data_IF_188296513445
#
_entry.id   IF_188296513445
#
_cell.length_a   1.000
_cell.length_b   1.000
_cell.length_c   1.000
_cell.angle_alpha   90.00
_cell.angle_beta   90.00
_cell.angle_gamma   90.00
#
_symmetry.space_group_name_H-M   'P 1'
#
loop_
_entity.id
_entity.type
_entity.pdbx_description
1 polymer ?
#
# COMPACT_ATOMS: atom_id res chain seq x y z
N UNK A 1 -10.74 20.63 13.16
CA UNK A 1 -11.42 20.29 12.19
C UNK A 1 -11.90 20.92 11.25
N UNK A 2 -11.24 21.00 9.81
CA UNK A 2 -11.69 21.26 8.30
C UNK A 2 -12.87 20.28 7.97
N UNK A 3 -14.09 20.98 8.05
CA UNK A 3 -14.68 20.42 6.94
C UNK A 3 -14.47 20.02 5.44
N UNK A 4 -15.09 19.12 5.22
CA UNK A 4 -14.86 18.70 3.32
C UNK A 4 -15.40 19.65 2.59
N UNK A 5 -14.40 20.66 2.01
CA UNK A 5 -14.56 21.50 1.24
C UNK A 5 -15.07 20.34 0.12
N UNK A 6 -16.64 20.87 -0.66
CA UNK A 6 -17.27 20.17 -1.73
C UNK A 6 -15.31 20.16 -2.93
N UNK A 7 -14.84 18.74 -2.96
CA UNK A 7 -13.86 18.49 -3.79
C UNK A 7 -14.01 18.18 -5.14
N UNK A 8 -13.59 19.15 -5.91
CA UNK A 8 -14.08 19.13 -7.35
C UNK A 8 -13.82 17.90 -7.89
N UNK A 9 -12.23 17.11 -7.47
CA UNK A 9 -12.40 15.37 -8.23
C UNK A 9 -11.81 14.92 -6.91
N UNK A 10 -11.51 13.49 -6.95
CA UNK A 10 -11.25 12.27 -6.03
C UNK A 10 -10.74 11.55 -6.63
N UNK A 11 -9.29 10.91 -6.00
CA UNK A 11 -8.97 9.79 -6.05
C UNK A 11 -9.58 8.20 -5.29
N UNK A 12 -10.10 7.26 -5.86
CA UNK A 12 -10.62 6.36 -5.43
C UNK A 12 -9.74 5.20 -5.23
N UNK A 13 -8.77 4.55 -4.14
CA UNK A 13 -8.23 3.36 -3.84
C UNK A 13 -8.80 2.41 -3.62
N UNK A 14 -8.81 1.37 -4.08
CA UNK A 14 -9.38 -0.05 -4.11
C UNK A 14 -8.39 -0.77 -3.61
N UNK A 15 -8.91 -1.04 -2.04
CA UNK A 15 -8.05 -1.78 -1.07
C UNK A 15 -8.46 -3.48 -1.57
N UNK A 16 -8.87 -3.99 -2.03
CA UNK A 16 -9.47 -4.99 -2.38
C UNK A 16 -8.71 -5.53 -3.67
N UNK A 17 -8.53 -4.70 -4.77
CA UNK A 17 -7.86 -5.08 -5.76
C UNK A 17 -6.43 -4.86 -5.16
N UNK A 18 -5.71 -3.86 -4.77
CA UNK A 18 -4.27 -3.81 -4.08
C UNK A 18 -3.98 -5.65 -3.38
N UNK A 19 -5.05 -6.08 -2.44
CA UNK A 19 -4.63 -7.35 -1.70
C UNK A 19 -5.14 -8.58 -2.35
N UNK A 20 -6.17 -8.60 -3.95
CA UNK A 20 -5.77 -8.97 -5.00
C UNK A 20 -4.76 -9.34 -5.34
N UNK A 21 -3.90 -8.66 -5.97
CA UNK A 21 -3.05 -8.02 -6.67
C UNK A 21 -1.34 -8.92 -5.90
N UNK A 22 -1.58 -8.60 -4.22
CA UNK A 22 -0.60 -9.09 -3.73
C UNK A 22 -0.55 -10.60 -3.74
N UNK A 23 -1.83 -11.18 -3.20
CA UNK A 23 -1.84 -12.38 -3.21
C UNK A 23 -1.43 -13.42 -5.13
N UNK A 24 -1.95 -12.67 -5.71
CA UNK A 24 -1.74 -13.19 -6.96
C UNK A 24 -0.08 -13.42 -7.38
N UNK A 25 0.89 -12.37 -6.90
CA UNK A 25 2.43 -12.24 -7.16
C UNK A 25 2.42 -13.10 -5.89
N UNK A 26 2.21 -13.92 -4.80
CA UNK A 26 2.68 -14.27 -3.85
C UNK A 26 2.76 -15.93 -4.05
N UNK A 27 1.14 -16.08 -5.04
CA UNK A 27 1.22 -17.45 -5.60
C UNK A 27 2.59 -17.57 -6.59
N UNK A 28 2.59 -16.97 -7.84
CA UNK A 28 3.39 -17.34 -8.52
C UNK A 28 5.16 -17.02 -7.89
N UNK A 29 4.79 -16.16 -7.06
CA UNK A 29 7.15 -16.62 -6.44
C UNK A 29 6.81 -17.30 -5.23
N UNK A 30 6.37 -18.66 -5.13
CA UNK A 30 6.36 -19.64 -4.34
C UNK A 30 8.05 -20.10 -4.00
N UNK A 31 8.02 -19.85 -2.51
CA UNK A 31 9.11 -20.04 -2.02
C UNK A 31 10.01 -18.76 -1.60
N UNK A 32 9.36 -17.95 -2.76
CA UNK A 32 10.62 -16.19 -2.18
C UNK A 32 9.44 -15.50 -1.12
N UNK A 33 10.28 -14.23 -0.58
CA UNK A 33 9.17 -12.47 -0.02
C UNK A 33 8.85 -12.16 -0.66
N UNK A 34 7.95 -11.64 -0.56
CA UNK A 34 7.53 -10.39 -0.87
C UNK A 34 7.68 -9.28 -0.53
N UNK A 35 7.94 -8.39 -1.13
CA UNK A 35 7.95 -7.03 -0.68
C UNK A 35 7.06 -6.24 -1.28
N UNK A 36 6.17 -5.32 -0.55
CA UNK A 36 5.37 -4.35 -0.88
C UNK A 36 5.98 -3.00 -0.92
N UNK A 37 6.61 -2.21 -1.90
CA UNK A 37 7.15 -0.92 -2.09
C UNK A 37 5.83 -0.23 -2.35
N UNK A 38 6.08 0.37 -1.22
CA UNK A 38 5.08 1.54 -0.74
C UNK A 38 5.66 3.51 -0.65
N UNK A 39 7.02 3.49 -1.31
CA UNK A 39 7.53 4.66 -1.43
C UNK A 39 6.32 5.99 -2.04
N UNK A 40 6.79 7.08 -1.42
CA UNK A 40 6.21 7.87 -2.07
C UNK A 40 4.38 8.38 -2.01
N UNK A 41 4.04 7.66 -0.70
CA UNK A 41 2.98 7.91 -0.22
C UNK A 41 2.34 6.67 -1.07
N UNK A 42 2.74 5.11 -1.04
CA UNK A 42 2.34 4.24 -1.84
C UNK A 42 1.86 4.80 -3.51
N UNK A 43 3.09 4.92 -4.15
CA UNK A 43 2.69 6.02 -5.25
C UNK A 43 1.35 7.07 -5.48
N UNK A 44 1.13 7.68 -4.19
CA UNK A 44 0.11 8.69 -4.34
C UNK A 44 -0.94 8.05 -3.93
N UNK A 45 -1.42 6.51 -3.68
CA UNK A 45 -2.24 5.65 -3.10
C UNK A 45 -2.77 5.68 -1.44
N UNK A 46 -1.93 6.14 -0.40
CA UNK A 46 -1.95 6.06 0.76
C UNK A 46 -1.14 5.25 0.91
N UNK A 47 0.26 5.77 1.88
CA UNK A 47 1.03 4.63 2.50
C UNK A 47 0.48 3.66 3.29
N UNK A 48 -0.06 4.41 4.17
CA UNK A 48 -0.49 3.74 5.45
C UNK A 48 -1.53 2.20 5.11
N UNK A 49 -2.65 2.68 4.56
CA UNK A 49 -3.93 1.56 3.98
C UNK A 49 -3.18 1.15 3.24
N UNK A 50 -2.29 0.86 1.83
CA UNK A 50 -1.86 0.54 1.15
C UNK A 50 -0.96 -0.75 2.15
N UNK A 51 -0.28 -0.37 2.84
CA UNK A 51 0.93 -0.97 3.12
C UNK A 51 0.05 -2.06 4.05
N UNK A 52 -0.92 -1.61 5.03
CA UNK A 52 -2.21 -2.36 6.09
C UNK A 52 -2.21 -3.70 5.09
N UNK A 53 -3.03 -3.32 3.96
CA UNK A 53 -3.50 -4.08 2.88
C UNK A 53 -2.22 -4.94 2.58
N UNK A 54 -1.66 -4.57 2.20
CA UNK A 54 -0.76 -5.52 1.49
C UNK A 54 0.11 -6.63 2.42
N UNK A 55 0.79 -6.12 3.88
CA UNK A 55 0.57 -6.79 4.68
C UNK A 55 -0.51 -8.33 4.95
N UNK A 56 -2.01 -7.82 5.25
CA UNK A 56 -3.02 -8.71 5.73
C UNK A 56 -2.71 -10.01 4.17
N UNK A 57 -2.35 -9.27 2.71
CA UNK A 57 -2.94 -9.92 1.85
C UNK A 57 -1.43 -10.85 2.28
N UNK A 58 -0.06 -11.07 2.79
CA UNK A 58 0.26 -11.82 2.85
C UNK A 58 1.90 -11.12 2.36
N UNK A 59 2.26 -9.67 2.33
CA UNK A 59 3.58 -9.53 1.74
C UNK A 59 4.40 -8.86 3.27
N UNK A 60 5.29 -10.38 3.41
CA UNK A 60 6.66 -10.59 3.75
C UNK A 60 7.31 -9.09 4.31
N UNK A 61 7.64 -8.66 3.67
CA UNK A 61 8.37 -6.90 3.66
C UNK A 61 7.74 -5.45 3.40
N UNK A 62 7.62 -4.45 4.40
CA UNK A 62 7.31 -3.28 3.27
C UNK A 62 8.91 -2.47 3.15
N UNK A 63 8.98 -2.01 1.70
CA UNK A 63 9.92 -1.33 1.63
C UNK A 63 9.28 0.14 0.96
N UNK A 64 10.33 1.28 1.67
CA UNK A 64 10.03 3.03 1.02
C UNK A 64 11.19 3.36 0.70
N UNK A 65 11.16 4.34 0.36
CA UNK A 65 12.35 5.43 -0.17
C UNK A 65 13.37 5.87 0.79
N UNK A 66 12.96 6.29 2.09
CA UNK A 66 13.52 6.98 3.18
C UNK A 66 12.73 6.48 4.60
N UNK A 67 14.06 6.63 5.40
CA UNK A 67 13.64 6.51 7.18
C UNK A 67 12.16 7.16 7.28
N UNK A 68 12.36 8.23 7.43
CA UNK A 68 10.96 8.84 7.33
C UNK A 68 9.59 8.51 7.15
N UNK A 69 9.54 7.59 5.98
CA UNK A 69 8.75 6.98 4.93
C UNK A 69 8.40 5.44 5.89
N UNK A 70 9.23 5.08 6.30
CA UNK A 70 9.66 3.92 7.31
C UNK A 70 8.77 3.75 8.53
N UNK A 71 9.29 4.83 9.02
CA UNK A 71 8.69 5.93 10.27
C UNK A 71 7.32 5.71 10.84
N UNK A 72 6.66 6.28 9.35
CA UNK A 72 5.13 6.42 9.52
C UNK A 72 4.24 5.30 9.37
N UNK A 73 4.91 4.39 8.90
CA UNK A 73 4.50 2.79 8.79
C UNK A 73 4.30 1.71 9.91
#
# INVERSE_FOLDING_TARGET
MNETASLRARAEIDLAALRANVRVLRARAAGAHLMAVVKADAYGHGAVPCARAAREAGAAWLGTATPQEALAL
#
